data_IF_625429391283
#
_entry.id   IF_625429391283
#
_cell.length_a   1.000
_cell.length_b   1.000
_cell.length_c   1.000
_cell.angle_alpha   90.00
_cell.angle_beta   90.00
_cell.angle_gamma   90.00
#
_symmetry.space_group_name_H-M   'P 1'
#
loop_
_entity.id
_entity.type
_entity.pdbx_description
1 polymer ?
#
# COMPACT_ATOMS: atom_id res chain seq x y z
N UNK A 1 -48.88 8.51 12.15
CA UNK A 1 -48.03 8.80 11.92
C UNK A 1 -46.83 8.95 12.95
N UNK A 2 -46.74 9.50 14.04
CA UNK A 2 -45.80 9.58 15.03
C UNK A 2 -45.18 8.15 15.29
N UNK A 3 -46.23 7.00 15.43
CA UNK A 3 -45.59 6.02 15.85
C UNK A 3 -45.14 4.79 14.95
N UNK A 4 -45.46 5.40 13.53
CA UNK A 4 -44.95 4.84 12.45
C UNK A 4 -43.63 5.24 11.97
N UNK A 5 -43.09 6.81 12.04
CA UNK A 5 -41.81 7.12 11.94
C UNK A 5 -40.94 7.10 12.73
N UNK A 6 -41.32 6.66 14.14
CA UNK A 6 -40.09 6.09 15.35
C UNK A 6 -40.04 4.78 14.90
N UNK A 7 -41.01 3.81 14.30
CA UNK A 7 -40.57 2.67 13.71
C UNK A 7 -39.56 2.66 12.29
N UNK A 8 -39.72 3.17 11.72
CA UNK A 8 -38.69 3.77 10.50
C UNK A 8 -37.56 3.86 10.97
N UNK A 9 -37.26 5.30 11.92
CA UNK A 9 -36.16 5.62 11.85
C UNK A 9 -35.35 4.61 12.90
N UNK A 10 -36.22 3.89 13.97
CA UNK A 10 -35.28 2.53 14.27
C UNK A 10 -34.95 1.50 13.54
N UNK A 11 -35.97 1.61 12.41
CA UNK A 11 -35.22 0.09 11.45
C UNK A 11 -33.88 0.89 10.27
N UNK A 12 -33.82 2.25 9.91
CA UNK A 12 -32.87 2.42 9.37
C UNK A 12 -31.36 2.53 10.28
N UNK A 13 -31.49 3.12 11.99
CA UNK A 13 -30.53 3.04 13.03
C UNK A 13 -29.93 1.51 12.79
N UNK A 14 -30.68 0.33 13.17
CA UNK A 14 -30.44 -0.99 12.83
C UNK A 14 -29.97 -1.44 11.64
N UNK A 15 -30.29 -1.56 10.39
CA UNK A 15 -29.90 -1.67 8.94
C UNK A 15 -28.57 -0.74 9.04
N UNK A 16 -28.23 0.33 9.30
CA UNK A 16 -26.96 0.74 9.24
C UNK A 16 -25.95 0.23 10.40
N UNK A 17 -26.50 -0.26 11.44
CA UNK A 17 -25.33 -1.20 12.20
C UNK A 17 -25.21 -2.68 12.14
N UNK A 18 -25.87 -2.98 11.24
CA UNK A 18 -26.13 -4.45 10.58
C UNK A 18 -25.13 -4.66 9.51
N UNK A 19 -25.08 -3.52 8.54
CA UNK A 19 -24.43 -3.34 7.22
C UNK A 19 -23.03 -2.92 7.75
N UNK A 20 -22.73 -2.08 8.45
CA UNK A 20 -21.38 -1.55 8.92
C UNK A 20 -20.58 -2.97 9.91
N UNK A 21 -21.52 -3.81 10.76
CA UNK A 21 -21.19 -5.22 11.20
C UNK A 21 -20.62 -5.98 9.70
N UNK A 22 -21.39 -6.22 8.66
CA UNK A 22 -20.74 -7.09 7.64
C UNK A 22 -19.95 -6.16 6.85
N UNK A 23 -19.60 -4.75 6.51
CA UNK A 23 -18.83 -4.17 6.13
C UNK A 23 -17.57 -4.32 6.97
N UNK A 24 -17.40 -4.49 8.50
CA UNK A 24 -16.36 -4.91 9.36
C UNK A 24 -16.01 -6.13 9.00
N UNK A 25 -16.56 -7.22 9.37
CA UNK A 25 -16.14 -8.46 8.88
C UNK A 25 -15.97 -8.94 7.35
N UNK A 26 -16.19 -8.27 6.89
CA UNK A 26 -15.83 -8.77 5.29
C UNK A 26 -14.55 -7.93 4.67
N UNK A 27 -14.51 -6.46 5.35
CA UNK A 27 -13.45 -5.71 4.53
C UNK A 27 -12.16 -5.43 5.81
N UNK A 28 -12.16 -5.82 6.88
CA UNK A 28 -11.39 -5.65 7.59
C UNK A 28 -10.58 -7.16 8.63
N UNK A 29 -11.78 -8.01 8.89
CA UNK A 29 -11.89 -9.04 9.19
C UNK A 29 -11.25 -10.28 8.75
N UNK A 30 -11.53 -9.89 6.96
CA UNK A 30 -11.89 -10.98 5.72
C UNK A 30 -12.27 -12.44 6.16
N UNK A 31 -13.52 -12.33 6.63
CA UNK A 31 -14.58 -13.33 7.62
C UNK A 31 -16.01 -12.76 7.16
N UNK A 32 -16.39 -13.21 5.94
CA UNK A 32 -17.53 -12.55 5.76
C UNK A 32 -18.91 -13.71 6.54
N UNK A 33 -20.11 -13.03 6.98
CA UNK A 33 -20.76 -13.97 7.79
C UNK A 33 -22.36 -14.02 6.69
N UNK A 34 -22.52 -13.04 5.94
CA UNK A 34 -23.53 -13.21 4.62
C UNK A 34 -23.07 -13.10 3.45
N UNK A 35 -23.94 -13.59 2.26
CA UNK A 35 -23.41 -13.75 0.94
C UNK A 35 -23.78 -12.16 0.51
N UNK A 36 -23.21 -11.62 -1.01
CA UNK A 36 -22.91 -10.54 -1.29
C UNK A 36 -24.20 -10.19 -1.62
N UNK A 37 -25.64 -11.04 -2.23
CA UNK A 37 -26.85 -10.80 -2.03
C UNK A 37 -27.60 -10.31 -1.29
N UNK A 38 -27.53 -11.18 -0.17
CA UNK A 38 -28.42 -10.40 1.16
C UNK A 38 -27.36 -9.49 1.87
N UNK A 39 -26.51 -9.12 1.93
CA UNK A 39 -25.67 -7.49 1.98
C UNK A 39 -26.24 -6.52 0.89
N UNK A 40 -26.24 -6.75 -0.30
CA UNK A 40 -27.10 -5.86 -0.99
C UNK A 40 -28.70 -5.62 -1.06
N UNK A 41 -29.19 -6.39 -0.35
CA UNK A 41 -30.53 -6.57 0.15
C UNK A 41 -30.98 -5.67 1.08
N UNK A 42 -30.22 -5.89 2.43
CA UNK A 42 -30.02 -4.73 3.40
C UNK A 42 -30.01 -3.61 2.85
N UNK A 43 -28.29 -3.02 2.14
CA UNK A 43 -27.92 -1.76 1.34
C UNK A 43 -29.50 -1.08 0.94
N UNK A 44 -30.08 -2.03 -0.09
CA UNK A 44 -31.06 -1.21 -1.14
C UNK A 44 -32.20 -1.28 0.17
N UNK A 45 -33.00 -1.86 1.27
CA UNK A 45 -33.91 -1.60 2.31
C UNK A 45 -33.49 -0.07 2.72
N UNK A 46 -31.81 -0.08 2.92
CA UNK A 46 -31.71 1.20 3.75
C UNK A 46 -31.41 2.46 3.16
N UNK A 47 -31.55 2.01 1.36
CA UNK A 47 -31.65 3.23 0.69
C UNK A 47 -32.81 3.52 0.34
N UNK A 48 -34.13 2.42 0.38
CA UNK A 48 -35.17 3.21 -0.02
C UNK A 48 -36.21 3.95 0.96
N UNK A 49 -35.85 3.47 2.58
CA UNK A 49 -35.98 4.21 3.64
C UNK A 49 -35.62 5.53 3.24
N UNK A 50 -34.16 5.81 3.26
CA UNK A 50 -33.54 7.51 2.81
C UNK A 50 -34.24 7.88 2.00
N UNK A 51 -34.71 7.63 0.98
CA UNK A 51 -35.27 8.06 -0.46
C UNK A 51 -36.68 8.34 0.63
N UNK A 52 -37.60 7.85 0.90
CA UNK A 52 -38.79 7.72 1.12
C UNK A 52 -38.80 9.18 2.09
N UNK A 53 -37.94 8.72 3.09
CA UNK A 53 -37.62 9.62 4.55
C UNK A 53 -36.15 10.30 4.28
N UNK A 54 -36.10 11.60 3.47
CA UNK A 54 -34.93 12.54 3.55
C UNK A 54 -33.97 12.71 4.62
N UNK A 55 -34.79 13.00 5.95
CA UNK A 55 -34.36 13.06 7.11
C UNK A 55 -34.03 12.16 7.68
N UNK A 56 -33.97 11.10 7.53
CA UNK A 56 -32.94 9.44 7.51
C UNK A 56 -31.31 10.03 7.24
N UNK A 57 -31.06 10.46 6.38
CA UNK A 57 -29.98 10.46 5.54
C UNK A 57 -28.89 11.22 6.53
N UNK A 58 -27.92 10.23 7.08
CA UNK A 58 -26.95 10.94 8.10
C UNK A 58 -25.52 10.89 7.27
N UNK A 59 -24.54 11.70 7.66
CA UNK A 59 -22.90 11.92 6.62
C UNK A 59 -22.41 10.36 6.88
N UNK A 60 -22.44 9.68 8.11
CA UNK A 60 -22.18 8.49 8.16
C UNK A 60 -22.99 7.36 7.73
N UNK A 61 -23.96 7.37 7.09
CA UNK A 61 -24.64 6.19 6.51
C UNK A 61 -23.97 5.63 5.18
N UNK A 62 -24.09 4.21 5.02
CA UNK A 62 -23.47 3.93 4.45
C UNK A 62 -23.78 3.73 2.55
N UNK A 63 -25.04 4.48 2.62
CA UNK A 63 -25.44 4.62 1.66
C UNK A 63 -24.48 5.89 1.02
N UNK A 64 -24.08 6.88 1.29
CA UNK A 64 -23.32 8.01 1.60
C UNK A 64 -21.75 7.55 0.80
N UNK A 65 -21.38 6.48 0.95
CA UNK A 65 -20.02 6.34 0.63
C UNK A 65 -19.87 6.91 -0.88
N UNK A 66 -20.82 6.17 -1.86
CA UNK A 66 -20.34 6.61 -3.11
C UNK A 66 -21.96 7.91 -3.67
N UNK A 67 -22.03 8.81 -4.66
CA UNK A 67 -22.35 9.81 -5.43
C UNK A 67 -22.41 11.01 -4.70
N UNK A 68 -20.86 11.39 -4.12
CA UNK A 68 -20.30 12.69 -3.72
C UNK A 68 -19.96 13.51 -5.53
N UNK A 69 -21.09 14.96 -5.69
CA UNK A 69 -20.10 15.72 -6.96
C UNK A 69 -18.72 15.13 -6.76
N UNK A 70 -18.52 15.44 -8.23
CA UNK A 70 -17.13 15.80 -8.49
C UNK A 70 -16.76 16.88 -8.27
N UNK A 71 -15.33 16.83 -7.42
CA UNK A 71 -14.54 18.13 -6.70
C UNK A 71 -13.70 19.15 -7.81
N UNK A 72 -14.45 20.47 -7.36
CA UNK A 72 -13.54 20.97 -8.82
C UNK A 72 -11.71 21.16 -8.52
N UNK A 73 -11.51 21.05 -7.16
CA UNK A 73 -10.14 20.87 -6.73
C UNK A 73 -10.05 20.69 -5.71
N UNK A 74 -8.67 19.54 -5.15
CA UNK A 74 -8.96 19.74 -3.48
C UNK A 74 -8.34 20.98 -2.76
N UNK A 75 -8.85 21.06 -1.41
CA UNK A 75 -8.51 22.14 -0.79
C UNK A 75 -7.26 21.80 -0.13
N UNK A 76 -6.19 22.22 0.34
CA UNK A 76 -5.53 22.41 1.38
C UNK A 76 -6.17 22.08 2.98
N UNK A 77 -5.32 21.03 3.60
CA UNK A 77 -5.96 20.67 5.04
C UNK A 77 -4.54 20.45 6.09
N UNK A 78 -4.32 21.60 6.88
CA UNK A 78 -3.77 21.61 8.10
C UNK A 78 -3.93 20.54 8.86
N UNK A 79 -2.70 19.69 9.12
CA UNK A 79 -3.12 18.62 10.36
C UNK A 79 -2.94 18.70 11.87
N UNK A 80 -3.72 18.17 12.69
CA UNK A 80 -3.83 18.47 13.94
C UNK A 80 -2.67 18.53 14.47
N UNK A 81 -1.83 17.23 14.25
CA UNK A 81 -0.64 17.32 14.41
C UNK A 81 0.71 16.85 13.36
N UNK A 82 1.46 17.34 13.16
CA UNK A 82 2.44 16.98 11.93
C UNK A 82 2.59 15.61 11.77
N UNK A 83 2.90 15.19 10.52
CA UNK A 83 2.88 13.82 9.61
C UNK A 83 4.56 13.56 9.46
N UNK A 84 5.35 13.17 10.22
CA UNK A 84 6.15 13.25 9.94
C UNK A 84 7.01 11.98 9.11
N UNK A 85 8.04 12.21 8.54
CA UNK A 85 9.15 10.84 7.81
C UNK A 85 9.59 10.12 8.72
N UNK A 86 9.81 8.84 8.74
CA UNK A 86 10.86 8.17 8.96
C UNK A 86 12.22 7.78 9.06
N UNK A 87 13.38 8.16 9.72
CA UNK A 87 14.78 7.82 9.76
C UNK A 87 14.95 6.50 9.38
N UNK A 88 15.64 5.81 8.00
CA UNK A 88 16.55 4.64 8.16
C UNK A 88 17.47 4.13 8.17
N UNK A 89 16.77 2.74 8.67
CA UNK A 89 18.16 1.76 8.75
C UNK A 89 18.29 0.80 7.84
N UNK A 90 19.52 0.66 7.38
CA UNK A 90 19.74 -0.34 5.45
C UNK A 90 20.39 -1.75 6.11
N UNK A 91 20.68 -1.52 7.84
CA UNK A 91 21.54 -2.91 8.06
C UNK A 91 21.37 -2.92 9.64
N UNK A 92 21.94 -4.42 10.21
CA UNK A 92 21.46 -4.50 11.60
C UNK A 92 22.04 -3.24 12.39
N UNK A 93 23.57 -3.13 11.47
CA UNK A 93 24.58 -1.98 12.05
C UNK A 93 23.72 -0.31 12.82
N UNK A 94 23.32 -0.55 11.53
CA UNK A 94 22.41 0.95 11.29
C UNK A 94 21.37 0.85 12.76
N UNK A 95 20.30 -0.03 12.36
CA UNK A 95 19.23 -0.43 13.84
C UNK A 95 19.95 -0.65 15.03
N UNK A 96 21.00 -1.21 15.20
CA UNK A 96 22.52 -1.30 16.50
C UNK A 96 22.13 0.36 17.25
N UNK A 97 22.76 1.07 16.08
CA UNK A 97 23.23 2.68 16.15
C UNK A 97 22.53 3.26 16.70
N UNK A 98 20.85 2.86 16.14
CA UNK A 98 19.29 3.90 16.53
C UNK A 98 19.26 3.28 17.71
N UNK A 99 19.04 2.01 18.38
CA UNK A 99 18.82 1.61 19.03
C UNK A 99 19.76 2.17 20.54
N UNK A 100 21.23 2.13 20.29
CA UNK A 100 21.96 2.73 21.51
C UNK A 100 22.09 4.10 21.35
N UNK A 101 21.44 4.75 20.66
CA UNK A 101 21.03 6.76 20.79
C UNK A 101 19.29 6.46 21.66
N UNK A 102 18.75 5.92 21.31
CA UNK A 102 17.53 5.83 22.09
C UNK A 102 17.45 5.32 23.35
N UNK A 103 18.04 4.15 24.10
CA UNK A 103 18.69 3.99 24.97
C UNK A 103 19.28 5.27 26.16
N UNK A 104 20.32 5.87 25.39
CA UNK A 104 21.12 6.67 25.70
C UNK A 104 20.35 8.02 26.41
N UNK A 105 18.90 8.33 25.54
CA UNK A 105 18.60 9.46 25.30
C UNK A 105 17.53 9.33 26.40
N UNK A 106 17.04 8.17 26.47
CA UNK A 106 15.61 7.80 27.21
C UNK A 106 16.74 7.60 28.56
N UNK A 107 17.76 6.87 29.01
CA UNK A 107 18.50 7.19 30.18
C UNK A 107 18.74 8.77 30.78
N UNK A 108 19.04 9.47 30.09
CA UNK A 108 19.10 10.52 30.19
C UNK A 108 17.50 11.82 30.90
N UNK A 109 16.94 10.79 30.58
CA UNK A 109 15.38 11.06 30.98
C UNK A 109 14.80 10.55 32.18
N UNK A 110 15.82 10.00 32.86
CA UNK A 110 15.22 9.01 33.89
C UNK A 110 14.34 7.22 33.46
N UNK A 111 14.59 7.35 32.35
CA UNK A 111 13.46 5.92 31.76
C UNK A 111 15.09 4.74 32.17
N UNK A 112 14.54 3.74 33.35
CA UNK A 112 15.51 2.75 33.03
C UNK A 112 15.72 2.17 31.70
N UNK A 113 17.10 1.44 31.73
CA UNK A 113 17.20 0.80 30.20
C UNK A 113 16.67 -0.53 29.93
N UNK A 114 16.27 -1.09 30.91
CA UNK A 114 15.86 -2.45 30.45
C UNK A 114 14.22 -2.22 30.52
N UNK A 115 13.17 -1.02 30.57
CA UNK A 115 12.03 -0.39 30.25
C UNK A 115 12.28 -0.04 29.06
N UNK A 116 13.10 0.02 28.48
CA UNK A 116 12.72 0.51 26.75
C UNK A 116 12.54 -0.63 25.66
N UNK A 117 10.97 -1.08 25.48
CA UNK A 117 10.28 -1.65 24.85
C UNK A 117 10.61 -1.23 22.96
N UNK A 118 10.46 -2.03 22.04
CA UNK A 118 9.79 -1.74 21.02
C UNK A 118 8.56 -2.27 20.07
N UNK A 119 7.91 -1.66 19.79
CA UNK A 119 7.12 -2.35 18.72
C UNK A 119 7.29 -2.05 17.12
N UNK A 120 7.48 -3.26 16.64
CA UNK A 120 7.61 -3.78 15.46
C UNK A 120 6.40 -3.96 14.44
N UNK A 121 6.10 -3.44 13.18
CA UNK A 121 5.10 -3.15 12.09
C UNK A 121 5.51 -3.23 10.68
N UNK A 122 4.96 -3.90 9.71
CA UNK A 122 5.54 -4.50 8.35
C UNK A 122 4.84 -2.64 7.74
N UNK A 123 6.00 -2.27 7.10
CA UNK A 123 6.04 -0.71 6.72
C UNK A 123 5.32 -0.88 4.95
N UNK A 124 4.21 -1.17 5.24
CA UNK A 124 3.36 -0.48 4.23
C UNK A 124 3.59 0.32 2.87
N UNK A 125 3.80 0.02 1.81
CA UNK A 125 4.29 0.52 0.34
C UNK A 125 3.02 1.49 0.08
N UNK A 126 2.35 2.59 0.53
CA UNK A 126 0.97 3.04 0.09
C UNK A 126 1.21 4.22 -0.19
N UNK A 127 0.08 5.05 0.16
CA UNK A 127 0.17 6.69 0.42
C UNK A 127 -0.62 6.99 1.39
N UNK A 128 0.22 7.67 2.57
CA UNK A 128 0.00 8.22 4.29
C UNK A 128 -1.22 9.02 4.30
N UNK A 129 -2.03 8.71 4.81
CA UNK A 129 -3.71 9.34 5.15
C UNK A 129 -3.41 9.58 6.70
N UNK A 130 -4.44 10.51 6.86
CA UNK A 130 -5.00 11.36 8.47
C UNK A 130 -6.42 11.18 8.03
N UNK A 131 -6.99 10.42 9.37
CA UNK A 131 -8.63 11.13 9.31
C UNK A 131 -8.90 11.35 10.33
N UNK A 132 -9.52 12.31 10.83
CA UNK A 132 -10.05 12.90 12.03
C UNK A 132 -11.76 12.41 11.82
N UNK A 133 -12.18 12.17 13.12
CA UNK A 133 -12.81 11.49 13.73
C UNK A 133 -13.45 12.64 14.90
N UNK A 134 -14.93 13.21 14.58
CA UNK A 134 -15.32 14.33 15.88
C UNK A 134 -16.36 13.57 16.26
N UNK A 135 -16.34 13.18 17.61
CA UNK A 135 -17.59 12.32 18.32
C UNK A 135 -17.72 11.25 17.34
N UNK A 136 -16.84 10.39 16.84
CA UNK A 136 -17.04 8.80 16.43
C UNK A 136 -17.26 9.15 14.97
N UNK A 137 -17.71 10.81 14.43
CA UNK A 137 -18.05 10.81 13.04
C UNK A 137 -16.47 11.51 11.87
N UNK A 138 -16.31 10.89 10.73
CA UNK A 138 -15.37 11.04 9.80
C UNK A 138 -15.92 12.30 9.61
N UNK A 139 -15.10 13.11 9.47
CA UNK A 139 -15.21 14.86 9.46
C UNK A 139 -14.19 15.27 7.88
N UNK A 140 -13.30 14.30 8.50
CA UNK A 140 -11.84 14.89 7.46
C UNK A 140 -11.32 13.73 7.20
N UNK A 141 -10.13 14.07 5.89
CA UNK A 141 -9.62 13.01 5.25
C UNK A 141 -8.63 13.81 4.83
N UNK A 142 -6.99 13.48 4.69
CA UNK A 142 -6.11 13.95 4.30
C UNK A 142 -4.97 13.40 4.01
N UNK A 143 -4.07 13.77 2.48
CA UNK A 143 -3.33 13.12 2.55
C UNK A 143 -2.17 13.28 3.54
N UNK A 144 -0.76 13.37 3.45
CA UNK A 144 0.23 13.36 3.88
C UNK A 144 0.87 15.23 3.94
N UNK A 145 0.88 15.07 2.46
CA UNK A 145 1.54 16.25 1.82
C UNK A 145 2.89 16.65 2.09
N UNK A 146 3.31 17.83 2.52
CA UNK A 146 4.47 18.02 3.07
C UNK A 146 4.66 17.77 4.67
N UNK A 147 3.60 17.11 5.22
CA UNK A 147 4.02 16.47 6.49
C UNK A 147 2.99 17.90 7.55
N UNK A 148 2.78 18.85 7.20
CA UNK A 148 1.79 19.62 7.68
C UNK A 148 0.56 20.27 7.35
N UNK A 149 0.69 20.39 5.86
CA UNK A 149 -0.36 20.20 5.04
C UNK A 149 -1.07 19.26 4.25
N UNK A 150 -1.28 19.40 4.10
CA UNK A 150 -2.17 18.03 2.57
C UNK A 150 -2.85 18.04 2.24
N UNK A 151 -3.64 17.50 0.90
CA UNK A 151 -4.49 17.45 0.37
C UNK A 151 -6.23 17.03 0.89
N UNK A 152 -6.79 17.72 0.89
CA UNK A 152 -8.43 17.21 1.53
C UNK A 152 -8.70 16.41 0.85
N UNK A 153 -9.20 14.73 1.26
CA UNK A 153 -9.37 14.09 0.29
C UNK A 153 -10.62 13.32 1.00
N UNK A 154 -11.12 13.75 1.54
CA UNK A 154 -12.43 12.84 2.79
C UNK A 154 -13.55 12.27 1.87
N UNK A 155 -14.03 12.69 0.69
CA UNK A 155 -14.72 12.04 -0.05
C UNK A 155 -14.43 10.98 -0.79
N UNK A 156 -13.26 10.60 -1.50
CA UNK A 156 -12.37 9.51 -1.89
C UNK A 156 -12.37 8.61 -0.91
N UNK A 157 -12.05 9.08 0.47
CA UNK A 157 -11.75 8.39 1.72
C UNK A 157 -12.96 7.05 1.93
N UNK A 158 -13.87 8.30 1.96
CA UNK A 158 -15.45 7.58 2.49
C UNK A 158 -15.86 6.03 1.13
N UNK A 159 -14.85 6.42 0.00
CA UNK A 159 -15.29 5.18 -0.87
C UNK A 159 -14.72 4.07 -0.61
N UNK A 160 -13.77 4.22 0.06
CA UNK A 160 -13.04 2.81 0.91
C UNK A 160 -13.47 2.19 2.33
N UNK A 161 -13.86 0.83 1.60
CA UNK A 161 -14.86 0.01 2.97
C UNK A 161 -14.41 -0.15 3.98
N UNK A 162 -13.13 -0.50 3.91
CA UNK A 162 -11.85 -0.85 5.09
C UNK A 162 -12.06 0.71 6.14
N UNK A 163 -12.28 1.40 5.69
CA UNK A 163 -12.38 2.86 6.62
C UNK A 163 -13.74 3.12 7.35
N UNK A 164 -13.74 3.10 8.11
CA UNK A 164 -15.45 3.13 9.41
C UNK A 164 -15.85 4.47 8.92
N UNK A 165 -16.56 4.86 8.47
CA UNK A 165 -17.71 6.18 8.81
C UNK A 165 -17.96 6.52 10.03
N UNK A 166 -18.21 5.44 10.96
CA UNK A 166 -18.61 5.77 12.35
C UNK A 166 -17.83 5.09 13.03
N UNK A 167 -17.38 5.34 14.44
CA UNK A 167 -16.68 4.74 15.65
C UNK A 167 -17.88 4.50 16.28
N UNK A 168 -17.97 3.35 16.68
CA UNK A 168 -18.93 3.55 18.70
C UNK A 168 -18.09 3.51 19.32
N UNK A 169 -18.48 4.22 20.48
CA UNK A 169 -17.59 4.85 21.99
C UNK A 169 -16.74 5.20 21.80
N UNK A 170 -16.59 6.72 20.42
CA UNK A 170 -15.41 6.97 20.11
C UNK A 170 -15.02 8.24 21.10
N UNK A 171 -13.64 8.71 21.22
CA UNK A 171 -13.55 10.07 21.85
C UNK A 171 -14.09 11.06 21.17
N UNK A 172 -14.23 12.50 22.17
CA UNK A 172 -14.60 13.50 21.17
C UNK A 172 -13.92 14.01 20.37
N UNK A 173 -12.27 13.69 19.90
CA UNK A 173 -11.82 14.35 19.15
C UNK A 173 -10.51 12.55 18.75
N UNK A 174 -10.14 12.36 17.58
CA UNK A 174 -9.20 11.38 17.39
C UNK A 174 -8.93 11.29 16.23
N UNK A 175 -7.50 11.67 15.51
CA UNK A 175 -6.69 11.61 14.45
C UNK A 175 -6.47 10.19 14.08
N UNK A 176 -6.86 9.32 13.46
CA UNK A 176 -6.33 8.09 13.20
C UNK A 176 -5.17 8.67 11.82
N UNK A 177 -4.06 7.18 11.94
CA UNK A 177 -3.61 7.57 10.47
C UNK A 177 -2.90 6.22 10.62
N UNK A 178 -2.77 6.25 8.80
CA UNK A 178 -2.48 4.59 8.10
C UNK A 178 -2.05 5.14 6.61
N UNK A 179 -2.17 3.97 5.99
CA UNK A 179 -1.61 3.81 4.71
C UNK A 179 -2.46 3.15 3.81
N UNK A 180 -3.10 3.75 3.00
CA UNK A 180 -3.86 3.49 1.57
C UNK A 180 -3.36 2.62 0.73
N UNK A 181 -3.19 1.68 0.82
CA UNK A 181 -2.46 0.60 -0.50
C UNK A 181 -3.88 0.10 -1.29
N UNK A 182 -3.19 -0.45 -2.30
CA UNK A 182 -4.04 -1.22 -3.50
C UNK A 182 -2.97 -2.92 -2.85
N UNK A 183 -4.01 -4.16 -2.85
CA UNK A 183 -3.90 -5.25 -2.72
C UNK A 183 -3.01 -5.64 -3.89
N UNK A 184 -2.49 -6.78 -3.98
CA UNK A 184 -1.41 -7.05 -5.60
C UNK A 184 -2.33 -7.94 -6.12
N UNK A 185 -3.03 -8.51 -5.76
CA UNK A 185 -4.08 -9.54 -6.66
C UNK A 185 -5.05 -9.04 -7.07
N UNK A 186 -5.57 -7.37 -6.61
CA UNK A 186 -6.61 -6.52 -7.01
C UNK A 186 -5.58 -6.14 -8.16
N UNK A 187 -4.60 -5.53 -7.92
CA UNK A 187 -3.52 -4.34 -9.14
C UNK A 187 -3.45 -5.44 -10.01
N UNK A 188 -3.46 -6.89 -10.38
CA UNK A 188 -3.05 -7.86 -10.93
C UNK A 188 -4.16 -8.02 -11.96
N UNK A 189 -5.25 -7.56 -11.45
CA UNK A 189 -7.06 -7.49 -12.20
C UNK A 189 -7.18 -6.65 -12.63
N UNK A 190 -6.64 -5.43 -12.16
CA UNK A 190 -7.19 -4.44 -12.75
C UNK A 190 -6.25 -4.06 -13.64
N UNK A 191 -4.89 -4.54 -13.48
CA UNK A 191 -3.94 -4.45 -15.13
C UNK A 191 -4.47 -5.21 -16.17
N UNK A 192 -4.63 -5.94 -15.69
CA UNK A 192 -5.54 -6.66 -16.90
C UNK A 192 -6.73 -6.66 -17.54
N UNK A 193 -7.60 -6.28 -16.60
CA UNK A 193 -8.27 -5.43 -17.56
C UNK A 193 -8.55 -4.29 -18.40
N UNK A 194 -7.52 -3.45 -17.54
CA UNK A 194 -6.59 -2.21 -18.50
C UNK A 194 -6.55 -3.04 -19.78
N UNK A 195 -5.52 -3.75 -19.83
CA UNK A 195 -4.61 -4.54 -20.96
C UNK A 195 -5.56 -5.40 -22.07
N UNK A 196 -6.71 -5.86 -21.31
CA UNK A 196 -8.13 -5.90 -22.35
C UNK A 196 -8.89 -4.89 -23.20
N UNK A 197 -9.17 -4.00 -22.14
CA UNK A 197 -9.47 -2.79 -22.87
C UNK A 197 -8.81 -1.50 -23.87
N UNK A 198 -7.18 -2.46 -23.75
CA UNK A 198 -6.02 -1.61 -24.82
C UNK A 198 -5.74 -0.35 -24.27
N UNK A 199 -5.82 -0.04 -22.85
CA UNK A 199 -5.30 1.23 -21.97
C UNK A 199 -4.18 0.74 -21.50
N UNK A 200 -3.48 1.90 -21.24
CA UNK A 200 -1.93 1.54 -20.30
C UNK A 200 -2.53 1.03 -19.10
N UNK A 201 -1.38 0.24 -18.52
CA UNK A 201 -1.60 -0.38 -17.28
C UNK A 201 -0.70 0.43 -16.47
N UNK A 202 -0.69 0.36 -15.20
CA UNK A 202 -0.21 1.16 -13.88
C UNK A 202 1.20 0.40 -13.64
N UNK A 203 1.91 1.00 -13.53
CA UNK A 203 3.75 0.21 -13.24
C UNK A 203 3.54 0.05 -11.79
N UNK A 204 3.34 0.15 -10.74
CA UNK A 204 2.97 -0.06 -9.55
C UNK A 204 2.12 -0.03 -8.53
N UNK A 205 1.65 -0.70 -7.47
CA UNK A 205 0.48 -0.30 -6.65
C UNK A 205 0.32 0.91 -5.94
N UNK A 206 1.55 1.30 -5.51
CA UNK A 206 1.69 2.45 -4.71
C UNK A 206 1.20 3.88 -5.55
N UNK A 207 1.51 4.04 -7.30
CA UNK A 207 1.00 4.97 -7.76
C UNK A 207 -0.61 4.50 -7.98
N UNK A 208 -0.73 3.32 -8.14
CA UNK A 208 -2.30 3.28 -8.72
C UNK A 208 -2.96 3.82 -7.51
N UNK A 209 -2.86 3.24 -6.26
CA UNK A 209 -3.16 3.80 -5.10
C UNK A 209 -3.55 5.14 -4.84
N UNK A 210 -2.69 5.75 -4.62
CA UNK A 210 -2.32 7.90 -5.10
C UNK A 210 -2.72 8.14 -5.85
N UNK A 211 -2.66 7.26 -7.27
CA UNK A 211 -3.51 8.35 -8.19
C UNK A 211 -5.08 8.20 -8.18
N UNK A 212 -5.65 7.08 -7.52
CA UNK A 212 -6.96 6.49 -7.20
C UNK A 212 -7.07 7.53 -6.39
N UNK A 213 -6.97 7.96 -5.12
CA UNK A 213 -7.14 8.86 -4.40
C UNK A 213 -7.40 10.37 -4.48
N UNK A 214 -6.76 10.42 -5.37
CA UNK A 214 -6.31 11.73 -5.93
C UNK A 214 -7.00 12.43 -7.53
N UNK A 215 -8.16 11.57 -7.61
CA UNK A 215 -9.47 11.53 -8.48
C UNK A 215 -10.55 12.86 -8.14
N UNK A 216 -10.23 14.05 -8.99
CA UNK A 216 -11.28 14.49 -8.62
C UNK A 216 -13.07 14.43 -8.29
N UNK A 217 -13.51 13.17 -8.97
CA UNK A 217 -14.89 12.44 -9.26
C UNK A 217 -14.19 11.22 -8.06
N UNK A 218 -15.02 10.96 -6.92
CA UNK A 218 -14.92 9.48 -5.98
C UNK A 218 -15.59 8.84 -6.36
N UNK A 219 -16.53 8.82 -7.75
CA UNK A 219 -17.02 7.23 -8.26
C UNK A 219 -15.55 6.68 -9.12
N UNK A 220 -14.28 7.30 -9.26
CA UNK A 220 -13.39 6.78 -10.06
C UNK A 220 -12.58 6.33 -8.90
N UNK A 221 -12.83 6.68 -7.87
CA UNK A 221 -11.39 6.33 -6.73
C UNK A 221 -12.69 4.67 -6.34
N UNK A 222 -14.12 5.08 -6.30
CA UNK A 222 -14.92 3.87 -5.63
C UNK A 222 -14.86 2.27 -6.55
N UNK A 223 -14.17 3.20 -7.67
CA UNK A 223 -14.26 1.67 -9.11
C UNK A 223 -12.80 0.95 -8.72
N UNK A 224 -12.33 1.59 -7.86
CA UNK A 224 -10.15 0.72 -7.22
C UNK A 224 -10.92 0.04 -6.10
N UNK A 225 -10.24 -0.89 -5.69
CA UNK A 225 -10.24 -1.94 -4.98
C UNK A 225 -9.19 -1.46 -3.89
N UNK A 226 -9.61 -0.67 -3.53
CA UNK A 226 -8.46 -0.02 -2.20
C UNK A 226 -8.74 -0.49 -0.42
N UNK A 227 -7.78 -0.43 -0.16
CA UNK A 227 -8.15 -0.82 1.06
C UNK A 227 -6.97 0.21 2.13
N UNK A 228 -7.18 0.52 3.64
CA UNK A 228 -6.11 1.02 4.26
C UNK A 228 -5.86 0.44 5.98
N UNK A 229 -4.40 0.55 5.90
CA UNK A 229 -3.83 -0.20 7.38
C UNK A 229 -3.91 0.98 7.91
N UNK A 230 -3.93 1.18 9.50
CA UNK A 230 -3.94 1.75 10.22
C UNK A 230 -2.87 1.46 11.31
N UNK A 231 -2.04 2.98 11.53
CA UNK A 231 -0.79 2.22 12.33
C UNK A 231 -0.36 3.56 13.39
N UNK A 232 -1.49 4.00 13.71
CA UNK A 232 -1.42 5.09 14.86
C UNK A 232 -2.09 6.20 15.40
N UNK A 233 -1.80 7.02 15.92
CA UNK A 233 -2.51 7.89 16.29
C UNK A 233 -2.69 9.58 16.00
N UNK A 234 -2.39 10.48 15.90
CA UNK A 234 -3.07 11.69 15.98
C UNK A 234 -2.67 12.77 17.14
N UNK A 235 -4.02 13.97 16.98
CA UNK A 235 -4.27 14.46 17.77
C UNK A 235 -5.36 13.55 18.55
N UNK A 236 -5.53 13.54 19.91
CA UNK A 236 -6.53 12.99 20.59
C UNK A 236 -7.24 13.58 21.69
N UNK A 237 -8.45 13.58 22.01
CA UNK A 237 -8.92 14.32 23.05
C UNK A 237 -10.19 13.35 23.71
N UNK A 238 -10.18 13.28 25.26
CA UNK A 238 -11.13 11.94 25.77
C UNK A 238 -10.53 10.60 25.94
N UNK A 239 -9.19 10.44 25.61
CA UNK A 239 -8.79 9.06 25.77
C UNK A 239 -7.26 9.34 26.35
N UNK A 240 -6.87 8.53 26.64
CA UNK A 240 -5.25 8.63 27.12
C UNK A 240 -4.85 7.26 27.42
N UNK A 241 -3.38 6.99 26.32
CA UNK A 241 -2.69 5.51 26.34
C UNK A 241 -1.54 5.74 26.26
N UNK A 242 -1.04 4.86 27.54
CA UNK A 242 0.75 4.62 27.72
C UNK A 242 1.58 4.42 26.17
N UNK A 243 1.09 3.77 26.09
CA UNK A 243 1.75 2.39 25.10
C UNK A 243 1.75 2.91 23.15
N UNK A 244 2.59 2.16 22.40
CA UNK A 244 1.86 2.19 20.84
C UNK A 244 0.93 1.05 20.50
N UNK A 245 1.38 -0.41 21.24
CA UNK A 245 0.87 -1.48 21.51
C UNK A 245 -1.11 -0.90 21.73
N UNK A 246 -0.91 -0.29 22.99
CA UNK A 246 -2.25 0.23 23.20
C UNK A 246 -3.36 0.70 22.44
N UNK A 247 -2.80 1.66 21.26
CA UNK A 247 -3.06 2.32 20.50
C UNK A 247 -3.29 1.34 19.04
N UNK A 248 -2.63 0.87 18.58
CA UNK A 248 -3.47 -0.94 17.83
C UNK A 248 -3.97 -1.41 17.96
N UNK A 249 -4.18 -1.60 19.62
CA UNK A 249 -5.08 -2.50 20.18
C UNK A 249 -6.34 -1.24 20.36
N UNK A 250 -6.23 -0.37 20.66
CA UNK A 250 -7.60 0.76 20.70
C UNK A 250 -8.38 1.09 19.18
N UNK A 251 -7.23 1.02 18.04
CA UNK A 251 -7.31 1.04 16.40
C UNK A 251 -8.51 -0.51 16.62
N UNK A 252 -7.87 -1.46 16.72
CA UNK A 252 -8.52 -2.99 16.38
C UNK A 252 -9.49 -2.94 17.18
N UNK A 253 -10.07 -2.08 18.17
CA UNK A 253 -11.39 -2.61 19.11
C UNK A 253 -12.03 -1.40 18.62
N UNK A 254 -11.84 -0.34 17.88
CA UNK A 254 -12.57 0.62 17.22
C UNK A 254 -13.44 0.29 15.84
N UNK A 255 -12.49 -0.83 15.21
CA UNK A 255 -13.14 -1.45 14.03
C UNK A 255 -12.28 -0.91 12.56
N UNK A 256 -11.21 -0.60 13.14
CA UNK A 256 -10.02 -0.25 12.41
C UNK A 256 -9.22 -1.61 11.38
N UNK A 257 -8.90 -1.55 10.54
CA UNK A 257 -8.17 -2.75 10.14
C UNK A 257 -6.56 -2.26 10.45
N UNK A 258 -5.74 -2.66 11.46
CA UNK A 258 -4.45 -2.72 11.77
C UNK A 258 -4.02 -4.51 11.07
N UNK A 259 -2.54 -3.68 10.97
CA UNK A 259 -1.75 -4.68 10.70
C UNK A 259 -1.59 -5.90 11.11
N UNK A 260 -1.36 -7.26 10.23
CA UNK A 260 -1.59 -8.15 11.66
C UNK A 260 -0.48 -8.75 12.19
N UNK A 261 0.29 -9.33 12.79
CA UNK A 261 1.74 -9.56 13.35
C UNK A 261 2.68 -8.59 13.75
N UNK A 262 1.82 -7.56 14.20
CA UNK A 262 2.83 -6.60 14.80
C UNK A 262 3.34 -7.23 16.39
N UNK A 263 4.60 -7.02 16.80
CA UNK A 263 5.19 -7.32 18.06
C UNK A 263 5.92 -6.34 18.83
N UNK A 264 5.64 -6.15 20.07
CA UNK A 264 6.39 -6.01 21.35
C UNK A 264 7.40 -7.15 21.69
N UNK A 265 8.80 -6.20 21.70
CA UNK A 265 10.22 -6.92 21.26
C UNK A 265 10.94 -6.00 23.14
N UNK A 266 11.09 -6.71 23.76
CA UNK A 266 12.45 -6.28 24.98
C UNK A 266 13.76 -6.17 24.60
N UNK A 267 13.88 -6.99 23.61
CA UNK A 267 15.19 -7.51 23.03
C UNK A 267 15.65 -7.33 21.74
N UNK A 268 16.59 -6.70 21.07
CA UNK A 268 17.10 -6.36 20.32
C UNK A 268 17.45 -7.07 19.13
N UNK A 269 17.80 -8.50 19.79
CA UNK A 269 17.90 -9.40 19.06
C UNK A 269 16.98 -10.52 18.28
N UNK A 270 15.71 -10.25 19.14
CA UNK A 270 14.08 -10.18 18.51
C UNK A 270 14.05 -9.47 17.82
N UNK A 271 13.93 -8.05 17.73
CA UNK A 271 13.64 -7.43 16.95
C UNK A 271 14.23 -7.66 15.40
N UNK A 272 15.51 -8.14 15.86
CA UNK A 272 16.30 -8.44 14.48
C UNK A 272 16.26 -8.98 13.78
N UNK A 273 15.74 -10.60 14.36
CA UNK A 273 14.93 -12.11 13.90
C UNK A 273 13.89 -11.20 13.18
N UNK A 274 12.69 -10.60 13.29
CA UNK A 274 11.58 -10.27 13.00
C UNK A 274 11.51 -9.13 12.04
N UNK A 275 12.43 -8.60 11.96
CA UNK A 275 12.78 -7.78 10.92
C UNK A 275 12.87 -8.75 9.08
N UNK A 276 14.25 -9.68 9.85
CA UNK A 276 14.43 -10.20 8.69
C UNK A 276 13.70 -11.25 8.32
N UNK A 277 12.29 -12.12 9.14
CA UNK A 277 11.27 -12.54 9.20
C UNK A 277 10.50 -11.90 8.16
N UNK A 278 9.86 -10.52 8.41
CA UNK A 278 9.77 -9.74 7.58
C UNK A 278 9.74 -9.85 6.07
N UNK A 279 11.21 -9.49 5.82
CA UNK A 279 12.01 -9.25 4.54
C UNK A 279 11.89 -10.27 3.86
N UNK A 280 11.84 -12.14 4.62
CA UNK A 280 11.69 -13.45 3.60
C UNK A 280 10.61 -13.65 3.49
N UNK A 281 9.31 -13.16 4.33
CA UNK A 281 8.25 -13.60 3.90
C UNK A 281 6.89 -12.32 3.49
N UNK A 282 7.88 -11.62 2.50
CA UNK A 282 6.85 -10.13 2.30
C UNK A 282 6.50 -10.72 0.77
N UNK A 283 6.96 -11.48 -0.22
CA UNK A 283 6.10 -12.15 -1.20
C UNK A 283 5.26 -12.79 -1.14
N UNK A 284 4.74 -13.28 -0.07
CA UNK A 284 3.75 -13.69 0.07
C UNK A 284 2.51 -13.51 0.45
N UNK A 285 3.01 -12.01 0.82
CA UNK A 285 1.87 -10.98 1.15
C UNK A 285 0.66 -10.20 0.20
N UNK A 286 -0.61 -10.15 0.27
CA UNK A 286 -1.29 -9.98 -0.62
C UNK A 286 -0.97 -7.99 -0.63
N UNK A 287 0.03 -7.39 -0.56
CA UNK A 287 0.39 -6.05 -0.27
C UNK A 287 1.89 -5.93 -0.54
N UNK A 288 2.31 -4.52 -0.92
CA UNK A 288 3.83 -4.28 -0.52
C UNK A 288 4.15 -3.93 0.60
N UNK A 289 5.30 -4.07 1.26
CA UNK A 289 5.78 -3.88 2.03
C UNK A 289 7.39 -3.39 1.97
N UNK A 290 8.14 -2.28 2.01
CA UNK A 290 9.22 -1.89 2.00
C UNK A 290 9.90 -2.09 3.32
N UNK A 291 9.81 -2.36 3.93
CA UNK A 291 10.52 -2.78 5.47
C UNK A 291 9.74 -3.15 6.42
N UNK A 292 10.36 -2.88 7.80
CA UNK A 292 9.37 -2.89 8.81
C UNK A 292 9.67 -1.48 10.09
N UNK A 293 8.43 -0.72 10.17
CA UNK A 293 8.89 0.57 11.30
C UNK A 293 9.03 -0.22 12.47
N UNK A 294 9.64 0.47 13.22
CA UNK A 294 10.10 -0.07 14.75
C UNK A 294 10.07 1.50 15.37
N UNK A 295 8.90 1.28 16.38
CA UNK A 295 9.23 2.13 17.29
C UNK A 295 9.31 1.89 18.46
N UNK A 296 9.31 2.98 19.49
CA UNK A 296 9.27 2.60 21.17
C UNK A 296 7.90 2.87 21.62
N UNK A 297 7.99 1.72 22.28
CA UNK A 297 6.27 1.34 22.98
C UNK A 297 6.04 2.34 23.59
N UNK A 298 6.76 2.58 24.86
CA UNK A 298 6.48 3.67 25.31
C UNK A 298 6.10 5.40 24.67
N UNK A 299 4.26 5.88 25.02
CA UNK A 299 4.53 7.25 24.18
C UNK A 299 5.01 8.39 24.91
N UNK A 300 5.37 7.95 26.49
CA UNK A 300 5.96 9.21 27.15
C UNK A 300 7.75 9.31 26.35
N UNK A 301 8.31 8.09 26.69
CA UNK A 301 9.62 8.00 26.01
C UNK A 301 9.46 8.95 24.43
N UNK A 302 8.64 8.40 24.40
CA UNK A 302 8.64 8.60 22.22
C UNK A 302 8.59 10.11 22.35
N UNK A 303 7.46 10.85 22.94
CA UNK A 303 7.50 12.34 23.18
C UNK A 303 8.55 12.58 23.55
N UNK A 304 9.28 12.50 24.58
CA UNK A 304 10.48 12.80 25.20
C UNK A 304 11.64 12.99 24.17
N UNK A 305 12.28 11.63 23.26
CA UNK A 305 12.95 11.41 22.62
C UNK A 305 12.97 12.44 21.60
N UNK A 306 11.90 13.39 21.35
CA UNK A 306 11.29 14.36 20.74
C UNK A 306 11.76 14.03 19.02
N UNK A 307 12.06 15.05 18.06
CA UNK A 307 12.17 14.75 16.39
C UNK A 307 13.69 15.74 16.43
N UNK A 308 14.30 15.05 15.16
CA UNK A 308 15.08 16.05 14.28
C UNK A 308 15.19 16.01 12.92
N UNK A 309 14.76 17.31 12.15
CA UNK A 309 14.87 17.68 11.56
C UNK A 309 13.13 17.47 11.16
N UNK A 310 12.66 16.10 10.49
CA UNK A 310 11.24 15.64 10.30
C UNK A 310 11.12 13.86 10.37
N UNK A 311 12.27 13.58 11.10
CA UNK A 311 12.22 12.34 11.38
C UNK A 311 12.42 11.83 13.25
N UNK A 312 11.58 11.36 13.64
CA UNK A 312 11.05 11.16 14.95
C UNK A 312 12.44 9.98 15.70
N UNK A 313 12.70 10.84 16.75
CA UNK A 313 13.82 9.81 17.09
C UNK A 313 13.21 8.39 17.92
N UNK A 314 12.18 8.20 18.19
CA UNK A 314 11.66 6.95 19.19
C UNK A 314 11.19 6.37 17.79
N UNK A 315 11.79 6.18 16.47
CA UNK A 315 10.84 5.54 15.33
C UNK A 315 12.09 5.66 14.00
N UNK A 316 11.91 4.12 13.68
CA UNK A 316 12.75 4.35 12.60
C UNK A 316 12.33 2.97 11.79
N UNK A 317 12.45 3.15 10.00
CA UNK A 317 12.13 2.12 9.06
C UNK A 317 13.33 1.27 8.80
N UNK A 318 13.80 0.02 9.11
CA UNK A 318 14.38 -0.67 8.75
C UNK A 318 13.70 -0.86 7.12
N UNK A 319 15.00 -0.61 6.58
CA UNK A 319 14.48 -0.65 4.68
C UNK A 319 15.09 -2.19 4.35
N UNK A 320 14.23 -2.80 3.63
CA UNK A 320 14.55 -3.63 2.76
C UNK A 320 15.60 -3.57 1.52
N UNK A 321 15.87 -4.53 1.33
CA UNK A 321 16.69 -4.53 0.18
C UNK A 321 16.01 -4.58 -1.26
N UNK A 322 16.01 -3.26 -2.11
CA UNK A 322 15.14 -3.11 -3.08
C UNK A 322 15.12 -4.41 -3.93
N UNK A 323 14.19 -4.42 -4.79
CA UNK A 323 14.04 -5.80 -5.21
C UNK A 323 14.50 -5.41 -6.72
N UNK A 324 14.49 -4.02 -6.90
CA UNK A 324 15.04 -3.45 -8.67
C UNK A 324 15.67 -2.85 -8.73
N UNK A 325 16.66 -2.94 -9.22
CA UNK A 325 18.31 -1.90 -10.13
C UNK A 325 17.64 -1.70 -11.20
N UNK A 326 18.02 0.00 -11.59
CA UNK A 326 18.32 0.38 -13.19
C UNK A 326 19.63 0.11 -13.32
N UNK A 327 19.95 -0.50 -15.00
CA UNK A 327 21.32 -1.55 -15.82
C UNK A 327 21.05 -0.78 -16.56
N UNK A 328 21.94 -1.05 -17.68
CA UNK A 328 22.61 -1.31 -18.63
C UNK A 328 21.86 -2.79 -19.23
N UNK A 329 21.32 -2.73 -20.41
CA UNK A 329 20.58 -3.80 -21.62
C UNK A 329 22.29 -3.40 -22.55
N UNK A 330 22.77 -4.30 -22.12
CA UNK A 330 24.11 -4.42 -23.24
C UNK A 330 23.58 -5.06 -24.12
N UNK A 331 22.91 -5.68 -24.42
CA UNK A 331 22.22 -6.67 -25.85
C UNK A 331 21.19 -7.50 -25.82
N UNK A 332 19.77 -7.85 -26.50
CA UNK A 332 18.74 -8.77 -26.31
C UNK A 332 19.48 -10.04 -26.68
N UNK A 333 19.66 -10.91 -26.42
CA UNK A 333 19.90 -12.57 -26.75
C UNK A 333 19.05 -12.95 -27.05
N UNK A 334 19.06 -14.21 -27.61
CA UNK A 334 18.61 -15.72 -27.86
C UNK A 334 18.49 -16.87 -27.50
N UNK A 335 18.09 -17.44 -26.24
CA UNK A 335 18.14 -19.26 -26.39
C UNK A 335 17.42 -19.69 -27.30
N UNK A 336 17.92 -21.06 -27.32
CA UNK A 336 17.26 -22.29 -27.72
C UNK A 336 16.96 -23.01 -27.29
N UNK A 337 15.69 -23.23 -27.08
CA UNK A 337 15.51 -24.30 -25.79
C UNK A 337 14.94 -25.62 -26.34
N UNK A 338 14.97 -26.86 -25.85
CA UNK A 338 14.57 -28.21 -26.12
C UNK A 338 13.78 -28.38 -27.64
N UNK A 339 13.05 -27.54 -27.41
CA UNK A 339 11.76 -27.76 -28.66
C UNK A 339 11.83 -26.90 -29.64
N UNK A 340 12.99 -26.66 -30.15
CA UNK A 340 13.51 -25.08 -30.52
C UNK A 340 13.08 -23.53 -30.73
N UNK A 341 11.95 -23.51 -29.84
CA UNK A 341 11.73 -21.92 -29.89
C UNK A 341 12.71 -21.04 -28.82
N UNK A 342 12.56 -20.11 -29.16
CA UNK A 342 13.42 -18.95 -29.29
C UNK A 342 12.64 -18.32 -27.98
N UNK A 343 13.84 -17.75 -27.17
CA UNK A 343 13.26 -17.20 -25.95
C UNK A 343 14.47 -16.15 -25.83
N UNK A 344 13.61 -14.92 -25.94
CA UNK A 344 14.93 -13.52 -25.54
C UNK A 344 14.92 -13.21 -24.48
N UNK A 345 16.32 -13.12 -24.26
CA UNK A 345 17.15 -12.53 -22.31
C UNK A 345 17.93 -11.51 -22.64
N UNK A 346 17.76 -11.07 -21.62
CA UNK A 346 18.76 -9.77 -21.81
C UNK A 346 20.23 -9.75 -21.00
N UNK A 347 21.38 -9.41 -21.75
CA UNK A 347 22.24 -9.50 -21.23
C UNK A 347 22.73 -7.92 -20.43
N UNK A 348 23.27 -7.83 -19.00
CA UNK A 348 22.95 -6.82 -18.60
C UNK A 348 24.38 -6.32 -17.93
N UNK A 349 25.35 -4.95 -18.09
CA UNK A 349 25.87 -4.45 -16.94
C UNK A 349 25.52 -4.64 -15.68
N UNK A 350 26.66 -5.93 -14.84
CA UNK A 350 26.30 -6.09 -13.61
C UNK A 350 25.75 -5.43 -12.61
N UNK A 351 24.29 -5.69 -12.04
CA UNK A 351 23.72 -4.81 -10.95
C UNK A 351 23.46 -5.57 -9.36
N UNK A 352 23.59 -4.70 -8.82
CA UNK A 352 22.98 -5.41 -7.00
C UNK A 352 21.26 -5.42 -7.23
N UNK A 353 20.66 -6.74 -7.14
CA UNK A 353 19.35 -6.69 -6.85
C UNK A 353 18.93 -7.59 -6.05
N UNK A 354 18.24 -6.99 -4.87
CA UNK A 354 18.11 -7.86 -3.83
C UNK A 354 19.25 -8.66 -3.18
N UNK A 355 20.59 -8.22 -3.14
CA UNK A 355 21.74 -9.07 -2.61
C UNK A 355 22.61 -9.54 -3.27
N UNK A 356 22.13 -9.60 -4.46
CA UNK A 356 22.65 -10.53 -5.66
C UNK A 356 23.15 -9.83 -6.84
N UNK A 357 24.48 -10.14 -7.36
CA UNK A 357 24.33 -9.51 -8.75
C UNK A 357 23.71 -10.34 -9.73
N UNK A 358 22.93 -9.32 -10.39
CA UNK A 358 22.31 -9.88 -11.89
C UNK A 358 23.07 -9.42 -12.96
N UNK A 359 23.56 -10.29 -13.62
CA UNK A 359 23.79 -10.14 -15.36
C UNK A 359 23.21 -10.32 -16.64
N UNK A 360 22.25 -11.62 -15.85
CA UNK A 360 20.95 -11.77 -17.16
C UNK A 360 19.58 -11.85 -16.86
N UNK A 361 18.71 -11.46 -17.67
CA UNK A 361 17.61 -11.36 -17.25
C UNK A 361 16.10 -11.59 -18.06
N UNK A 362 15.54 -12.77 -18.19
CA UNK A 362 14.50 -13.03 -18.73
C UNK A 362 13.59 -11.46 -19.42
N UNK A 363 13.48 -12.30 -20.81
CA UNK A 363 12.66 -11.26 -21.22
C UNK A 363 10.84 -11.81 -22.00
N UNK A 364 10.83 -13.01 -21.28
CA UNK A 364 10.04 -13.82 -21.28
C UNK A 364 9.79 -14.93 -22.81
N UNK A 365 9.09 -13.48 -23.61
CA UNK A 365 9.09 -14.01 -25.15
C UNK A 365 8.93 -12.95 -26.07
N UNK A 366 8.56 -12.95 -27.39
CA UNK A 366 8.85 -11.95 -28.38
C UNK A 366 7.82 -10.67 -28.00
N UNK A 367 6.59 -11.41 -27.97
CA UNK A 367 5.14 -10.34 -27.65
C UNK A 367 5.33 -9.33 -25.90
N UNK A 368 5.93 -10.11 -25.11
CA UNK A 368 6.54 -9.73 -24.49
C UNK A 368 7.79 -8.22 -24.35
N UNK A 369 8.55 -8.63 -24.98
CA UNK A 369 9.40 -7.87 -25.22
C UNK A 369 9.24 -6.78 -26.62
N UNK A 370 8.28 -6.96 -27.49
CA UNK A 370 7.30 -5.72 -28.44
C UNK A 370 6.73 -5.03 -27.13
N UNK A 371 6.12 -5.15 -26.01
CA UNK A 371 5.21 -4.72 -25.56
C UNK A 371 6.32 -3.80 -24.84
N UNK A 372 6.90 -4.00 -24.28
CA UNK A 372 7.90 -3.56 -23.05
C UNK A 372 8.80 -2.25 -23.86
N UNK A 373 9.14 -2.56 -25.71
CA UNK A 373 9.70 -2.01 -26.29
C UNK A 373 11.23 -1.52 -25.28
N UNK A 374 11.96 -2.46 -25.32
CA UNK A 374 13.54 -2.51 -24.36
C UNK A 374 14.92 -2.77 -25.63
N UNK A 375 15.31 -2.19 -25.75
CA UNK A 375 16.02 -2.11 -27.02
C UNK A 375 17.64 -1.58 -26.69
N UNK A 376 18.87 -2.49 -27.24
CA UNK A 376 20.03 -2.66 -27.14
C UNK A 376 20.59 -1.21 -26.89
N UNK A 377 20.83 -0.92 -25.34
CA UNK A 377 21.27 0.12 -24.95
C UNK A 377 21.02 1.01 -24.12
N UNK A 378 19.35 0.61 -23.99
CA UNK A 378 18.64 1.28 -23.25
C UNK A 378 18.83 1.12 -21.59
N UNK A 379 18.54 1.91 -20.82
CA UNK A 379 18.88 2.20 -19.54
C UNK A 379 17.34 0.99 -19.25
N UNK A 380 17.56 0.27 -18.86
CA UNK A 380 16.50 -0.83 -18.20
C UNK A 380 16.25 -1.10 -16.56
N UNK A 381 14.90 -1.17 -16.27
CA UNK A 381 14.96 -1.44 -14.88
C UNK A 381 14.41 -3.14 -14.97
N UNK A 382 15.57 -3.71 -13.97
CA UNK A 382 15.38 -5.42 -13.68
C UNK A 382 14.68 -5.84 -12.43
N UNK A 383 14.40 -6.22 -12.21
CA UNK A 383 13.40 -6.84 -11.09
C UNK A 383 14.05 -8.17 -10.61
N UNK A 384 13.94 -8.92 -9.52
CA UNK A 384 14.41 -10.26 -8.60
C UNK A 384 13.64 -10.28 -7.56
N UNK A 385 12.66 -10.83 -7.41
CA UNK A 385 11.91 -11.22 -6.41
C UNK A 385 12.25 -12.60 -5.83
N UNK A 386 12.70 -12.62 -4.45
CA UNK A 386 13.39 -13.65 -3.99
C UNK A 386 14.60 -14.69 -4.74
N UNK A 387 13.93 -15.69 -4.85
CA UNK A 387 14.86 -16.86 -5.27
C UNK A 387 14.27 -17.07 -6.73
N UNK A 388 13.44 -16.37 -7.30
CA UNK A 388 12.84 -16.40 -8.84
C UNK A 388 14.03 -15.80 -9.76
N UNK A 389 13.76 -16.19 -10.89
CA UNK A 389 14.43 -15.68 -12.30
C UNK A 389 14.73 -14.41 -12.55
N UNK A 390 15.14 -13.42 -12.29
CA UNK A 390 15.74 -12.24 -12.66
C UNK A 390 14.87 -11.86 -14.09
N UNK A 391 14.23 -10.33 -14.23
CA UNK A 391 13.68 -10.19 -15.37
C UNK A 391 13.58 -8.81 -15.42
N UNK A 392 13.66 -8.34 -16.86
CA UNK A 392 13.68 -6.70 -17.00
C UNK A 392 12.19 -6.48 -17.40
N UNK A 393 11.85 -5.46 -16.39
CA UNK A 393 10.64 -5.20 -16.09
C UNK A 393 10.01 -3.90 -17.39
N UNK A 394 10.93 -2.98 -17.62
CA UNK A 394 10.42 -1.50 -18.53
C UNK A 394 12.20 -0.88 -18.75
N UNK A 395 12.19 -0.26 -19.91
CA UNK A 395 12.83 0.69 -20.03
C UNK A 395 12.44 1.89 -19.18
N UNK A 396 13.84 2.60 -18.55
CA UNK A 396 13.58 3.90 -17.96
C UNK A 396 13.13 4.78 -18.60
N UNK A 397 12.22 6.12 -18.06
CA UNK A 397 11.62 7.05 -18.83
C UNK A 397 12.41 8.10 -19.77
N UNK A 398 13.85 7.42 -19.19
CA UNK A 398 15.22 8.63 -20.00
C UNK A 398 15.30 7.81 -21.17
N UNK A 399 15.27 6.63 -20.94
CA UNK A 399 15.50 5.54 -22.17
C UNK A 399 14.28 5.94 -22.99
N UNK A 400 13.48 5.74 -22.77
CA UNK A 400 12.12 6.05 -23.48
C UNK A 400 12.30 6.98 -24.05
N UNK A 401 12.53 8.23 -23.35
CA UNK A 401 12.13 9.72 -24.13
C UNK A 401 13.44 9.83 -25.37
N UNK A 402 14.50 8.82 -25.24
CA UNK A 402 15.80 9.11 -26.50
C UNK A 402 15.29 8.84 -27.87
N UNK A 403 15.74 9.86 -28.87
CA UNK A 403 15.11 9.73 -30.18
C UNK A 403 16.11 9.33 -30.66
N UNK A 404 17.32 8.74 -30.18
CA UNK A 404 18.77 7.97 -30.78
C UNK A 404 18.57 6.47 -30.35
N UNK A 405 17.48 5.53 -30.03
CA UNK A 405 17.43 4.74 -29.24
C UNK A 405 17.98 3.34 -30.82
N UNK A 406 18.40 2.37 -30.29
CA UNK A 406 18.49 1.51 -31.22
C UNK A 406 17.09 1.02 -31.92
N UNK A 407 17.19 0.06 -33.06
CA UNK A 407 15.88 -0.50 -33.72
C UNK A 407 15.67 -1.50 -32.49
N UNK A 408 13.97 -1.77 -32.90
CA UNK A 408 13.77 -3.23 -32.20
C UNK A 408 13.94 -4.09 -32.48
N UNK A 409 14.69 -5.37 -31.12
CA UNK A 409 15.35 -6.21 -31.50
C UNK A 409 14.13 -7.39 -32.04
N UNK A 410 15.15 -8.18 -32.53
CA UNK A 410 14.40 -9.28 -33.29
C UNK A 410 15.20 -10.93 -33.44
N UNK A 411 14.36 -11.66 -33.45
CA UNK A 411 15.49 -13.04 -33.70
C UNK A 411 16.28 -13.25 -34.55
N UNK A 412 17.51 -13.75 -34.52
CA UNK A 412 18.33 -13.92 -35.79
C UNK A 412 17.82 -15.10 -37.04
N UNK A 413 17.53 -14.62 -38.12
CA UNK A 413 17.46 -15.46 -39.44
C UNK A 413 18.29 -16.55 -39.37
N UNK A 414 18.86 -17.18 -38.50
CA UNK A 414 19.46 -18.23 -38.04
C UNK A 414 19.80 -18.99 -36.39
N UNK A 415 19.50 -20.14 -36.34
CA UNK A 415 19.39 -20.63 -34.95
C UNK A 415 21.22 -20.42 -34.39
N UNK A 416 21.48 -19.56 -33.55
CA UNK A 416 22.55 -19.42 -32.74
C UNK A 416 23.73 -20.55 -32.33
N UNK A 417 22.56 -21.61 -32.30
CA UNK A 417 23.35 -23.18 -31.78
C UNK A 417 23.64 -24.16 -32.95
N UNK A 418 22.75 -24.29 -34.10
CA UNK A 418 22.88 -25.00 -35.02
C UNK A 418 22.96 -24.49 -36.48
N UNK A 419 22.73 -23.33 -36.58
CA UNK A 419 22.52 -22.37 -38.09
C UNK A 419 21.60 -22.72 -38.90
N UNK A 420 20.53 -23.59 -38.27
CA UNK A 420 18.77 -24.06 -38.85
C UNK A 420 18.75 -22.60 -38.97
N UNK A 421 17.98 -22.00 -40.17
CA UNK A 421 16.86 -21.00 -39.97
C UNK A 421 15.57 -21.07 -39.59
N UNK A 422 15.56 -19.99 -38.83
CA UNK A 422 15.11 -19.94 -38.28
C UNK A 422 13.13 -19.25 -38.80
N UNK A 423 12.21 -19.97 -38.27
CA UNK A 423 10.93 -19.61 -38.92
C UNK A 423 9.79 -19.09 -37.65
N UNK A 424 8.92 -18.45 -38.05
CA UNK A 424 7.64 -18.02 -37.19
C UNK A 424 6.14 -18.52 -37.60
N UNK A 425 5.80 -19.44 -37.45
CA UNK A 425 4.05 -20.08 -37.60
C UNK A 425 3.48 -18.59 -37.29
N UNK A 426 2.22 -18.94 -38.35
CA UNK A 426 1.14 -17.98 -38.18
C UNK A 426 0.94 -17.96 -36.45
N UNK A 427 0.53 -18.54 -35.80
CA UNK A 427 0.12 -18.34 -34.49
C UNK A 427 1.19 -19.36 -33.40
N UNK A 428 2.12 -18.92 -33.82
CA UNK A 428 3.43 -19.34 -33.07
C UNK A 428 4.35 -18.87 -32.73
N UNK A 429 5.23 -19.30 -32.25
CA UNK A 429 6.89 -18.46 -31.14
C UNK A 429 7.61 -19.01 -32.32
N UNK A 430 8.61 -18.12 -32.43
CA UNK A 430 10.10 -18.22 -33.24
C UNK A 430 10.57 -19.67 -32.82
N UNK A 431 10.61 -20.32 -34.08
CA UNK A 431 11.30 -22.06 -33.39
C UNK A 431 12.53 -22.14 -34.57
N UNK A 432 13.41 -22.55 -34.50
CA UNK A 432 14.19 -23.49 -35.88
C UNK A 432 13.55 -24.63 -36.53
#
# INVERSE_FOLDING_TARGET
MKRTLASVEKRAAELRRVIEHHNHRYYVLDDPEVSDADYDALLNELRDLEEQHPELRTPDSPTQRVGAKPLDKFEPVRHLRPMYSLANARNEEELRAWDARVRKLAADRGTPLEQVEYVSEPKIDGLAISLVYENGILTRGATRGDGEVGEGVTQNLRTIKAIPLRVEDAPALVEVRGEVYLPRSAFAALNEQRAEAGEPTFANPRNAAAGAIRQLDPAITASRPLSMWCYGLGAMEGIDLDTHAAELEWLSQAGFKVTPDWKVHTDLEALVRECRRWEEEREGLDYEIDGVVVKVNDLDVQRGLGVVGREPRGAIAWKFAPMTATTTLRSVMWNVGRTGHMVPFANLEPVQVSGVTVKLATLHNEEDLRRKDVRDGDEVIVMRAGDVIPQVVSPTPKAQRNRKRSPPPKPPDRCPACSTPTIKPEEGVWTI
#
